data_IF_634861683400
#
_entry.id   IF_634861683400
#
_cell.length_a   1.000
_cell.length_b   1.000
_cell.length_c   1.000
_cell.angle_alpha   90.00
_cell.angle_beta   90.00
_cell.angle_gamma   90.00
#
_symmetry.space_group_name_H-M   'P 1'
#
loop_
_entity.id
_entity.type
_entity.pdbx_description
1 polymer ?
#
# COMPACT_ATOMS: atom_id res chain seq x y z
N UNK A 1 -0.62 5.78 8.48
CA UNK A 1 -1.11 6.59 7.36
C UNK A 1 -2.45 6.20 7.60
N UNK A 2 -3.56 6.98 7.57
CA UNK A 2 -4.83 6.61 7.88
C UNK A 2 -5.21 6.02 6.50
N UNK A 3 -6.30 4.77 6.77
CA UNK A 3 -7.05 4.12 5.36
C UNK A 3 -8.62 4.70 5.70
N UNK A 4 -9.03 5.09 4.55
CA UNK A 4 -10.63 5.38 4.64
C UNK A 4 -11.38 4.20 3.73
N UNK A 5 -12.80 4.31 3.48
CA UNK A 5 -13.39 3.23 2.25
C UNK A 5 -13.09 3.97 1.03
N UNK A 6 -12.81 2.89 0.87
CA UNK A 6 -12.17 1.81 -0.62
C UNK A 6 -10.39 2.00 -0.67
N UNK A 7 -10.15 2.28 0.99
CA UNK A 7 -9.03 2.12 0.73
C UNK A 7 -8.48 0.48 0.79
N UNK A 8 -7.22 0.29 0.68
CA UNK A 8 -6.71 -1.42 0.85
C UNK A 8 -5.60 -1.34 1.38
N UNK A 9 -5.32 -2.76 2.44
CA UNK A 9 -4.43 -3.10 3.03
C UNK A 9 -4.05 -4.67 3.07
N UNK A 10 -2.87 -5.14 2.99
CA UNK A 10 -2.72 -5.94 2.86
C UNK A 10 -1.75 -6.34 1.67
N UNK A 11 -2.04 -5.45 0.63
CA UNK A 11 -1.74 -5.87 -0.65
C UNK A 11 -0.02 -6.08 -0.64
N UNK A 12 0.97 -5.94 -0.20
CA UNK A 12 2.07 -5.58 -0.28
C UNK A 12 1.90 -7.48 0.70
N UNK A 13 1.98 -8.24 1.07
CA UNK A 13 1.99 -9.35 1.96
C UNK A 13 1.52 -10.43 0.37
N UNK A 14 0.15 -10.10 -0.36
CA UNK A 14 -0.24 -10.57 -1.49
C UNK A 14 0.94 -10.48 -2.40
N UNK A 15 1.54 -9.41 -2.66
CA UNK A 15 2.45 -9.42 -3.95
C UNK A 15 4.04 -10.00 -3.06
N UNK A 16 4.25 -9.48 -2.02
CA UNK A 16 6.07 -10.39 -1.49
C UNK A 16 5.29 -10.48 0.02
N UNK A 17 5.15 -11.94 0.15
CA UNK A 17 4.91 -12.28 1.68
C UNK A 17 5.91 -11.98 2.83
N UNK A 18 6.56 -11.21 2.64
CA UNK A 18 7.57 -10.62 3.79
C UNK A 18 7.14 -9.53 4.66
N UNK A 19 6.32 -8.92 3.98
CA UNK A 19 6.23 -7.28 4.08
C UNK A 19 4.45 -7.42 4.90
N UNK A 20 4.76 -7.93 6.41
CA UNK A 20 2.97 -7.41 6.53
C UNK A 20 3.35 -6.19 7.92
N UNK A 21 2.07 -5.55 7.80
CA UNK A 21 2.16 -4.36 8.31
C UNK A 21 0.80 -4.33 9.35
N UNK A 22 1.10 -3.32 10.74
CA UNK A 22 0.21 -3.62 11.57
C UNK A 22 -0.97 -2.49 10.84
N UNK A 23 -2.49 -2.81 11.44
CA UNK A 23 -3.01 -1.56 11.31
C UNK A 23 -4.21 -1.88 12.25
N UNK A 24 -4.61 -0.87 12.91
CA UNK A 24 -5.71 -0.76 13.90
C UNK A 24 -6.73 0.01 13.67
N UNK A 25 -8.23 -0.53 13.59
CA UNK A 25 -9.00 0.23 13.65
C UNK A 25 -9.75 1.30 14.51
N UNK A 26 -9.66 2.37 14.49
CA UNK A 26 -10.04 3.35 14.78
C UNK A 26 -11.50 3.52 15.53
N UNK A 27 -12.02 3.06 14.99
CA UNK A 27 -13.56 2.69 14.70
C UNK A 27 -14.43 1.44 14.27
N UNK A 28 -15.60 1.44 14.45
CA UNK A 28 -16.33 0.09 13.49
C UNK A 28 -16.04 0.37 11.88
N UNK A 29 -15.70 -0.83 11.62
CA UNK A 29 -15.02 -0.95 10.41
C UNK A 29 -15.72 -2.19 9.63
N UNK A 30 -15.97 -2.22 8.34
CA UNK A 30 -16.24 -3.32 7.67
C UNK A 30 -15.28 -3.67 6.07
N UNK A 31 -14.58 -4.74 6.21
CA UNK A 31 -13.98 -5.22 5.81
C UNK A 31 -14.51 -6.58 4.27
N UNK A 32 -13.72 -5.94 3.04
CA UNK A 32 -13.50 -7.01 2.21
C UNK A 32 -12.81 -7.88 2.14
N UNK A 33 -12.25 -9.00 2.63
CA UNK A 33 -11.08 -9.58 2.16
C UNK A 33 -10.81 -10.68 0.92
N UNK A 34 -9.63 -10.40 0.59
CA UNK A 34 -9.45 -11.08 -0.54
C UNK A 34 -8.23 -12.32 -0.16
N UNK A 35 -8.10 -13.58 -0.06
CA UNK A 35 -7.00 -14.18 0.34
C UNK A 35 -6.08 -14.49 -0.87
N UNK A 36 -5.13 -14.90 -1.24
CA UNK A 36 -3.98 -14.67 -1.70
C UNK A 36 -4.46 -16.59 -3.13
N UNK A 37 -4.44 -16.91 -2.22
CA UNK A 37 -5.05 -18.61 -3.41
C UNK A 37 -6.35 -18.26 -3.77
N UNK A 38 -6.92 -17.28 -3.43
CA UNK A 38 -8.56 -16.97 -4.22
C UNK A 38 -8.10 -15.82 -5.41
N UNK A 39 -7.47 -15.33 -5.60
CA UNK A 39 -6.32 -14.52 -6.17
C UNK A 39 -6.04 -15.59 -7.60
N UNK A 40 -4.99 -16.22 -6.98
CA UNK A 40 -4.27 -16.84 -8.09
C UNK A 40 -5.29 -18.00 -7.94
N UNK A 41 -6.32 -18.68 -8.03
CA UNK A 41 -7.23 -19.49 -8.51
C UNK A 41 -8.13 -18.77 -9.74
N UNK A 42 -8.39 -17.14 -9.06
CA UNK A 42 -8.75 -16.22 -10.29
C UNK A 42 -8.07 -15.91 -11.10
N UNK A 43 -6.76 -16.11 -11.40
CA UNK A 43 -5.89 -15.96 -12.57
C UNK A 43 -5.75 -16.88 -13.09
N UNK A 44 -5.73 -18.06 -12.75
CA UNK A 44 -6.01 -19.26 -13.01
C UNK A 44 -7.28 -19.78 -14.23
N UNK A 45 -8.54 -19.24 -13.40
CA UNK A 45 -9.83 -19.87 -14.28
C UNK A 45 -10.37 -18.66 -15.28
N UNK A 46 -9.78 -17.56 -14.89
CA UNK A 46 -10.04 -16.16 -15.64
C UNK A 46 -8.92 -15.01 -16.06
N UNK A 47 -8.13 -15.13 -17.03
CA UNK A 47 -6.79 -14.86 -16.73
C UNK A 47 -6.83 -13.36 -16.77
N UNK A 48 -7.84 -12.89 -17.71
CA UNK A 48 -8.55 -11.11 -18.53
C UNK A 48 -8.83 -10.86 -17.00
N UNK A 49 -9.68 -11.07 -16.30
CA UNK A 49 -10.14 -10.97 -14.81
C UNK A 49 -9.63 -10.86 -13.92
N UNK A 50 -8.35 -11.82 -13.92
CA UNK A 50 -7.50 -11.37 -12.86
C UNK A 50 -6.93 -10.28 -13.19
N UNK A 51 -5.51 -10.09 -14.14
CA UNK A 51 -5.04 -9.53 -15.02
C UNK A 51 -5.60 -7.85 -14.05
N UNK A 52 -7.24 -7.44 -14.20
CA UNK A 52 -7.85 -6.12 -13.85
C UNK A 52 -7.76 -6.17 -12.51
N UNK A 53 -7.32 -7.07 -12.01
CA UNK A 53 -7.60 -7.01 -10.56
C UNK A 53 -5.82 -6.76 -10.24
N UNK A 54 -4.96 -7.30 -10.81
CA UNK A 54 -3.49 -7.10 -10.63
C UNK A 54 -3.04 -5.61 -10.88
N UNK A 55 -4.24 -5.24 -11.78
CA UNK A 55 -3.30 -4.06 -12.72
C UNK A 55 -4.09 -3.22 -11.12
N UNK A 56 -5.13 -2.87 -10.42
CA UNK A 56 -5.65 -2.11 -9.93
C UNK A 56 -4.68 -2.31 -8.45
N UNK A 57 -3.72 -3.20 -7.71
CA UNK A 57 -3.08 -3.38 -6.91
C UNK A 57 -1.76 -2.98 -6.94
N UNK A 58 -1.41 -3.01 -8.78
CA UNK A 58 -0.17 -2.04 -9.06
C UNK A 58 -0.29 -0.60 -9.17
N UNK A 59 -1.68 -0.17 -9.29
CA UNK A 59 -1.70 1.32 -9.13
C UNK A 59 -1.54 1.68 -7.37
N UNK A 60 -2.21 1.34 -6.67
CA UNK A 60 -2.44 1.34 -5.24
C UNK A 60 -1.02 1.14 -4.42
N UNK A 61 -0.41 0.28 -5.21
CA UNK A 61 0.96 0.28 -4.49
C UNK A 61 1.92 1.35 -5.00
N UNK A 62 1.87 1.44 -6.38
CA UNK A 62 2.40 2.70 -6.83
C UNK A 62 2.17 4.01 -6.08
N UNK A 63 0.69 4.22 -5.95
CA UNK A 63 0.47 5.66 -5.44
C UNK A 63 1.18 5.69 -3.76
N UNK A 64 1.42 4.76 -3.10
CA UNK A 64 1.75 4.20 -2.08
C UNK A 64 2.91 4.63 -1.82
N UNK A 65 3.67 4.23 -3.05
CA UNK A 65 5.16 4.11 -3.19
C UNK A 65 5.88 5.88 -3.23
N UNK A 66 5.24 6.40 -4.17
CA UNK A 66 5.24 7.51 -4.34
C UNK A 66 4.82 8.94 -3.18
N UNK A 67 3.63 8.56 -2.61
CA UNK A 67 3.28 9.15 -1.25
C UNK A 67 4.07 9.24 -0.67
N UNK A 68 5.12 7.88 -0.23
CA UNK A 68 5.86 7.66 0.92
C UNK A 68 7.26 8.18 0.83
N UNK A 69 7.50 8.64 -0.60
CA UNK A 69 8.99 8.93 -1.27
C UNK A 69 9.04 10.32 -1.02
N UNK A 70 7.90 11.00 -1.67
CA UNK A 70 7.58 12.53 -1.47
C UNK A 70 7.47 12.75 0.21
N UNK A 71 7.17 12.06 1.22
CA UNK A 71 7.37 12.27 2.67
C UNK A 71 8.72 12.31 3.04
N UNK A 72 9.22 10.99 2.43
CA UNK A 72 10.91 11.21 2.90
C UNK A 72 11.74 12.33 2.51
N UNK A 73 11.21 12.81 1.01
CA UNK A 73 12.39 13.63 0.74
C UNK A 73 11.83 15.49 0.92
N UNK A 74 10.60 15.48 1.64
CA UNK A 74 10.14 16.76 2.10
C UNK A 74 10.85 16.90 3.66
N UNK A 75 10.63 15.35 4.20
CA UNK A 75 11.93 15.53 5.29
C UNK A 75 12.80 15.61 5.39
N UNK A 76 13.88 14.90 4.17
CA UNK A 76 15.27 15.19 4.20
C UNK A 76 15.42 16.60 3.86
N UNK A 77 14.12 17.57 2.85
CA UNK A 77 14.79 19.19 2.85
C UNK A 77 14.54 19.49 4.02
N UNK A 78 13.38 19.37 5.29
CA UNK A 78 13.23 20.01 6.30
C UNK A 78 14.55 19.62 7.40
N UNK A 79 14.93 18.51 7.23
CA UNK A 79 15.99 18.20 8.17
C UNK A 79 17.21 18.50 8.05
N UNK A 80 17.44 18.82 6.46
CA UNK A 80 19.14 19.54 6.35
C UNK A 80 18.95 21.31 6.62
N UNK A 81 17.93 21.81 6.70
CA UNK A 81 17.33 23.45 7.42
C UNK A 81 17.92 23.18 8.56
N UNK A 82 18.66 22.83 9.47
CA UNK A 82 19.16 22.52 10.63
C UNK A 82 20.43 22.42 11.08
N UNK A 83 20.80 22.48 10.35
CA UNK A 83 22.64 21.80 10.15
C UNK A 83 23.05 23.10 9.32
N UNK A 84 22.87 24.14 8.78
CA UNK A 84 23.52 25.27 8.68
C UNK A 84 23.65 26.19 9.34
N UNK A 85 23.12 26.51 10.97
CA UNK A 85 22.84 27.37 11.25
C UNK A 85 24.14 27.19 12.84
N UNK A 86 24.68 26.39 12.56
CA UNK A 86 25.86 26.71 13.38
C UNK A 86 27.55 26.77 12.73
N UNK A 87 27.60 28.30 12.88
CA UNK A 87 28.61 28.61 12.36
C UNK A 87 29.36 29.01 14.05
#
# INVERSE_FOLDING_TARGET
ADICSGGFLGETAIVNERHRVNAVASEFVELLFLEQENLELLIKEDPNLGNKVLLIFLEKLSKKLDKTNRLFQADYILGSSSLSDMD
#
